data_IF_519829179101
#
_entry.id   IF_519829179101
#
_cell.length_a   1.000
_cell.length_b   1.000
_cell.length_c   1.000
_cell.angle_alpha   90.00
_cell.angle_beta   90.00
_cell.angle_gamma   90.00
#
_symmetry.space_group_name_H-M   'P 1'
#
loop_
_entity.id
_entity.type
_entity.pdbx_description
1 polymer ?
#
# COMPACT_ATOMS: atom_id res chain seq x y z
N UNK A 1 0.28 -3.74 -14.18
CA UNK A 1 1.37 -3.65 -13.61
C UNK A 1 1.60 -5.62 -13.40
N UNK A 2 2.38 -5.92 -12.94
CA UNK A 2 3.27 -7.32 -12.77
C UNK A 2 3.58 -7.25 -10.85
N UNK A 3 3.30 -8.26 -10.41
CA UNK A 3 3.65 -8.41 -9.10
C UNK A 3 5.41 -8.03 -8.51
N UNK A 4 5.89 -8.72 -9.48
CA UNK A 4 7.34 -9.04 -9.09
C UNK A 4 8.14 -7.25 -9.49
N UNK A 5 7.77 -6.71 -10.11
CA UNK A 5 7.43 -4.70 -9.97
C UNK A 5 7.20 -4.21 -8.90
N UNK A 6 6.31 -4.48 -8.75
CA UNK A 6 5.36 -3.61 -7.32
C UNK A 6 6.14 -4.04 -6.42
N UNK A 7 6.61 -4.85 -6.25
CA UNK A 7 7.61 -6.18 -5.15
C UNK A 7 9.36 -5.27 -4.73
N UNK A 8 9.69 -4.98 -6.16
CA UNK A 8 10.67 -4.02 -6.44
C UNK A 8 10.74 -2.33 -6.22
N UNK A 9 10.11 -1.81 -6.81
CA UNK A 9 9.14 -0.67 -6.21
C UNK A 9 9.66 -0.31 -4.73
N UNK A 10 8.53 -1.21 -4.03
CA UNK A 10 9.00 -1.40 -2.60
C UNK A 10 10.10 -1.19 -1.65
N UNK A 11 10.47 -2.29 -2.63
CA UNK A 11 12.52 -2.22 -1.50
C UNK A 11 12.86 -1.03 -2.23
N UNK A 12 12.71 -0.19 -3.48
CA UNK A 12 13.70 1.08 -3.99
C UNK A 12 13.03 2.17 -3.24
N UNK A 13 11.92 2.02 -2.35
CA UNK A 13 11.10 2.79 -1.75
C UNK A 13 11.00 2.84 -0.61
N UNK A 14 11.41 2.23 0.36
CA UNK A 14 11.20 1.60 1.69
C UNK A 14 10.61 2.83 2.47
N UNK A 15 11.95 3.96 2.38
CA UNK A 15 11.70 5.08 3.13
C UNK A 15 10.25 5.96 3.21
N UNK A 16 9.83 5.98 2.00
CA UNK A 16 8.54 6.30 1.60
C UNK A 16 7.39 5.32 2.11
N UNK A 17 7.32 4.21 2.03
CA UNK A 17 6.54 3.41 2.30
C UNK A 17 6.44 3.14 3.37
N UNK A 18 7.55 2.82 4.53
CA UNK A 18 7.66 2.62 5.68
C UNK A 18 7.24 1.49 6.22
N UNK A 19 7.25 0.39 5.65
CA UNK A 19 6.70 -1.15 5.95
C UNK A 19 7.10 -1.94 7.01
N UNK A 20 6.12 -2.08 7.80
CA UNK A 20 6.33 -2.99 9.33
C UNK A 20 6.84 -4.17 9.25
N UNK A 21 7.37 -5.22 7.91
CA UNK A 21 7.59 -5.96 7.93
C UNK A 21 8.47 -6.52 7.05
N UNK A 22 10.43 -6.06 7.14
CA UNK A 22 11.05 -6.70 6.21
C UNK A 22 11.09 -8.25 5.78
N UNK A 23 10.78 -9.10 6.83
CA UNK A 23 10.49 -10.25 6.74
C UNK A 23 9.04 -10.65 6.53
N UNK A 24 8.25 -10.23 6.50
CA UNK A 24 6.77 -10.61 6.13
C UNK A 24 6.19 -9.80 5.34
N UNK A 25 6.72 -10.08 3.70
CA UNK A 25 6.03 -8.97 3.08
C UNK A 25 4.92 -9.78 2.16
N UNK A 26 3.87 -9.54 3.04
CA UNK A 26 2.00 -9.90 3.01
C UNK A 26 1.70 -8.78 2.37
N UNK A 27 1.79 -8.20 0.90
CA UNK A 27 1.01 -7.78 -0.32
C UNK A 27 0.08 -8.47 -0.86
N UNK A 28 -0.96 -7.61 -0.87
CA UNK A 28 -2.04 -9.03 -1.34
C UNK A 28 -2.88 -7.80 -2.73
N UNK A 29 -3.38 -8.39 -3.62
CA UNK A 29 -3.96 -8.08 -4.44
C UNK A 29 -5.03 -8.23 -4.23
N UNK A 30 -6.10 -7.34 -4.51
CA UNK A 30 -7.47 -7.81 -4.14
C UNK A 30 -8.17 -7.14 -5.23
N UNK A 31 -9.36 -7.46 -5.74
CA UNK A 31 -10.51 -6.85 -6.47
C UNK A 31 -11.57 -6.35 -5.40
N UNK A 32 -11.77 -4.91 -5.13
CA UNK A 32 -12.49 -4.49 -4.26
C UNK A 32 -14.11 -4.71 -5.59
N UNK A 33 -15.24 -4.50 -4.59
CA UNK A 33 -16.78 -4.56 -4.91
C UNK A 33 -17.28 -4.19 -6.11
N UNK A 34 -16.49 -3.05 -6.64
CA UNK A 34 -16.17 -2.26 -8.36
C UNK A 34 -15.17 -3.05 -9.21
N UNK A 35 -14.87 -4.28 -8.68
CA UNK A 35 -13.85 -4.97 -9.68
C UNK A 35 -12.31 -4.16 -9.95
N UNK A 36 -12.24 -3.08 -8.96
CA UNK A 36 -11.03 -2.57 -9.44
C UNK A 36 -9.59 -2.99 -8.59
N UNK A 37 -8.93 -3.02 -9.33
CA UNK A 37 -7.67 -3.76 -8.42
C UNK A 37 -6.63 -3.12 -7.35
N UNK A 38 -6.61 -3.45 -6.09
CA UNK A 38 -6.44 -2.68 -5.00
C UNK A 38 -5.18 -3.54 -4.63
N UNK A 39 -4.03 -2.35 -4.31
CA UNK A 39 -2.99 -3.16 -3.51
C UNK A 39 -2.98 -2.55 -2.19
N UNK A 40 -2.76 -3.73 -1.40
CA UNK A 40 -3.36 -3.31 0.52
C UNK A 40 -1.41 -3.85 0.88
N UNK A 41 -1.19 -2.45 1.39
CA UNK A 41 0.08 -2.19 2.03
C UNK A 41 0.28 -2.10 3.55
N UNK A 42 0.88 -3.09 4.05
CA UNK A 42 0.74 -3.00 5.65
C UNK A 42 1.59 -1.69 5.93
N UNK A 43 1.43 -1.14 7.13
CA UNK A 43 1.86 0.49 7.67
C UNK A 43 1.71 0.17 9.42
N UNK A 44 2.28 1.01 10.21
CA UNK A 44 2.53 1.20 11.21
C UNK A 44 1.95 2.60 11.68
N UNK A 45 1.45 3.32 10.57
CA UNK A 45 0.54 4.72 11.01
C UNK A 45 -0.68 4.28 10.87
N UNK A 46 -1.52 4.59 12.08
CA UNK A 46 -2.51 4.94 12.09
C UNK A 46 -3.99 6.01 11.39
N UNK A 47 -3.21 5.94 10.56
CA UNK A 47 -3.74 7.18 9.25
C UNK A 47 -3.40 6.75 8.38
N UNK A 48 -3.55 8.22 7.27
CA UNK A 48 -3.58 8.09 5.60
C UNK A 48 -2.48 8.89 6.20
N UNK A 49 -1.20 8.59 4.85
CA UNK A 49 0.21 8.97 4.77
C UNK A 49 -0.09 10.80 4.20
N UNK A 50 0.80 11.57 4.36
CA UNK A 50 0.78 12.73 4.41
C UNK A 50 0.81 13.09 2.83
N UNK A 51 -0.16 14.27 2.30
CA UNK A 51 0.32 14.64 0.81
C UNK A 51 0.92 14.36 0.16
N UNK A 52 2.10 14.84 0.42
CA UNK A 52 3.22 14.43 -0.28
C UNK A 52 3.82 12.81 -0.34
N UNK A 53 3.43 12.26 0.54
CA UNK A 53 4.17 11.02 1.05
C UNK A 53 3.07 10.11 -0.06
N UNK A 54 1.97 10.38 0.19
CA UNK A 54 0.33 10.17 -0.61
C UNK A 54 0.61 10.18 -2.38
N UNK A 55 0.64 11.84 -2.61
CA UNK A 55 1.37 11.81 -4.20
C UNK A 55 2.18 10.71 -4.73
N UNK A 56 3.69 10.54 -3.78
CA UNK A 56 4.61 9.36 -4.17
C UNK A 56 3.89 7.92 -4.42
N UNK A 57 3.84 7.83 -3.27
CA UNK A 57 3.10 6.44 -3.38
C UNK A 57 1.54 6.28 -4.87
N UNK A 58 1.23 7.14 -4.90
CA UNK A 58 0.25 7.17 -6.19
C UNK A 58 1.23 7.04 -7.38
N UNK A 59 2.51 7.49 -7.62
CA UNK A 59 3.16 8.08 -8.51
C UNK A 59 3.71 6.40 -8.82
N UNK A 60 4.41 6.22 -7.90
CA UNK A 60 5.28 4.97 -7.82
C UNK A 60 4.02 3.71 -7.93
N UNK A 61 3.15 3.84 -7.69
CA UNK A 61 1.91 2.36 -8.38
C UNK A 61 0.76 2.39 -9.02
N UNK A 62 0.87 4.40 -9.77
CA UNK A 62 -0.08 4.62 -10.83
C UNK A 62 -1.30 4.54 -10.33
N UNK A 63 -1.26 4.74 -8.46
CA UNK A 63 -2.75 4.78 -8.37
C UNK A 63 -3.99 5.68 -8.52
N UNK A 64 -4.86 6.01 -7.91
CA UNK A 64 -5.58 6.77 -7.65
C UNK A 64 -6.28 7.83 -6.72
N UNK A 65 -6.51 6.84 -5.83
CA UNK A 65 -6.85 6.66 -4.63
C UNK A 65 -6.12 6.15 -2.90
N UNK A 66 -5.90 6.67 -2.11
CA UNK A 66 -5.08 5.89 -1.18
C UNK A 66 -5.83 5.75 0.64
N UNK A 67 -7.19 4.99 0.87
CA UNK A 67 -7.30 5.14 1.53
C UNK A 67 -6.64 4.06 3.12
N UNK A 68 -7.30 4.57 4.16
CA UNK A 68 -6.66 3.95 5.59
C UNK A 68 -7.60 2.60 6.11
N UNK A 69 -7.12 1.56 6.11
CA UNK A 69 -7.69 0.43 6.79
C UNK A 69 -7.08 0.23 8.24
N UNK A 70 -8.38 0.16 9.30
CA UNK A 70 -7.99 0.67 10.80
C UNK A 70 -8.64 -1.01 11.02
N UNK A 71 -7.92 -2.55 11.06
CA UNK A 71 -7.81 -3.59 11.46
C UNK A 71 -7.66 -4.11 12.89
N UNK A 72 -8.23 -4.28 13.80
CA UNK A 72 -8.82 -4.52 15.30
C UNK A 72 -7.33 -5.38 15.60
N UNK A 73 -6.86 -5.35 16.62
CA UNK A 73 -5.14 -5.63 17.02
C UNK A 73 -5.44 -7.19 17.28
N UNK A 74 -4.54 -8.19 16.93
CA UNK A 74 -2.95 -8.09 16.55
C UNK A 74 -2.42 -7.79 15.19
N UNK A 75 -3.62 -7.45 14.03
CA UNK A 75 -3.56 -7.13 12.68
C UNK A 75 -2.61 -5.99 12.24
N UNK A 76 -1.92 -5.82 11.39
CA UNK A 76 -1.49 -4.29 10.97
C UNK A 76 -2.25 -3.32 10.04
N UNK A 77 -1.98 -2.50 10.61
CA UNK A 77 -3.24 -1.24 9.93
C UNK A 77 -2.26 -1.43 8.05
N UNK A 78 -3.47 -1.20 7.20
CA UNK A 78 -3.42 -0.70 6.27
C UNK A 78 -3.80 0.40 5.57
N UNK A 79 -3.05 0.42 4.15
CA UNK A 79 -2.98 1.53 3.02
C UNK A 79 -3.55 0.60 1.88
N UNK A 80 -4.65 1.10 1.63
CA UNK A 80 -5.41 0.54 0.35
C UNK A 80 -5.03 1.50 -0.80
N UNK A 81 -4.46 0.96 -2.24
CA UNK A 81 -3.93 1.54 -2.95
C UNK A 81 -5.11 1.03 -4.15
N UNK A 82 -6.10 2.32 -4.78
CA UNK A 82 -6.68 1.88 -5.77
C UNK A 82 -5.98 1.93 -7.14
N UNK A 83 -5.12 0.84 -7.88
CA UNK A 83 -4.78 0.99 -9.45
C UNK A 83 -5.43 1.13 -10.26
N UNK A 84 -4.71 2.18 -11.30
CA UNK A 84 -5.06 2.30 -12.74
C UNK A 84 -5.31 1.25 -13.79
#
# INVERSE_FOLDING_TARGET
MEIEEIFKKIEENNDIINHRYRDEMNFEFYKNEEGKTVLNIPTFYKKLPSKKQAEKIKDLFGGDEITFVDVDPPDPFFWNIELK
#
